data_IF_028399659571
#
_entry.id   IF_028399659571
#
_cell.length_a   1.000
_cell.length_b   1.000
_cell.length_c   1.000
_cell.angle_alpha   90.00
_cell.angle_beta   90.00
_cell.angle_gamma   90.00
#
_symmetry.space_group_name_H-M   'P 1'
#
loop_
_entity.id
_entity.type
_entity.pdbx_description
1 polymer ?
#
# COMPACT_ATOMS: atom_id res chain seq x y z
N UNK A 1 -3.90 -15.91 -56.14
CA UNK A 1 -4.51 -15.13 -55.37
C UNK A 1 -4.61 -14.82 -53.97
N UNK A 2 -2.97 -15.57 -53.72
CA UNK A 2 -2.67 -15.17 -51.95
C UNK A 2 -2.34 -14.23 -51.67
N UNK A 3 -1.52 -13.21 -52.20
CA UNK A 3 -0.93 -11.99 -51.99
C UNK A 3 -2.36 -10.98 -51.35
N UNK A 4 -3.19 -11.26 -51.59
CA UNK A 4 -4.67 -10.13 -51.49
C UNK A 4 -5.53 -11.00 -49.97
N UNK A 5 -5.01 -11.95 -49.86
CA UNK A 5 -5.76 -12.61 -48.38
C UNK A 5 -4.58 -12.21 -47.24
N UNK A 6 -3.04 -12.34 -47.37
CA UNK A 6 -2.18 -11.91 -46.85
C UNK A 6 -1.97 -10.38 -46.52
N UNK A 7 -2.42 -10.01 -47.54
CA UNK A 7 -2.29 -8.17 -46.80
C UNK A 7 -3.66 -8.23 -46.22
N UNK A 8 -5.12 -8.44 -46.40
CA UNK A 8 -6.22 -8.11 -45.59
C UNK A 8 -5.93 -8.84 -44.17
N UNK A 9 -5.20 -9.78 -43.89
CA UNK A 9 -4.62 -10.53 -42.77
C UNK A 9 -3.89 -9.48 -41.92
N UNK A 10 -2.89 -9.10 -42.69
CA UNK A 10 -2.06 -7.76 -41.94
C UNK A 10 -2.45 -7.20 -41.34
N UNK A 11 -3.31 -6.37 -42.26
CA UNK A 11 -4.21 -4.98 -42.16
C UNK A 11 -4.99 -5.61 -40.82
N UNK A 12 -5.88 -6.81 -41.01
CA UNK A 12 -6.71 -7.07 -40.13
C UNK A 12 -5.90 -7.32 -38.09
N UNK A 13 -4.79 -7.87 -38.41
CA UNK A 13 -3.76 -7.85 -37.35
C UNK A 13 -3.20 -6.68 -37.07
N UNK A 14 -3.02 -5.62 -37.77
CA UNK A 14 -2.27 -4.29 -37.35
C UNK A 14 -3.69 -3.15 -36.61
N UNK A 15 -4.40 -3.10 -37.29
CA UNK A 15 -5.90 -3.20 -36.73
C UNK A 15 -6.78 -3.30 -35.25
N UNK A 16 -6.20 -4.75 -35.07
CA UNK A 16 -6.29 -5.62 -33.86
C UNK A 16 -5.82 -5.20 -33.07
N UNK A 17 -4.71 -5.16 -33.43
CA UNK A 17 -3.53 -4.65 -32.21
C UNK A 17 -2.95 -3.13 -32.31
N UNK A 18 -3.59 -2.22 -32.96
CA UNK A 18 -3.73 -0.85 -32.08
C UNK A 18 -4.74 -0.51 -31.65
N UNK A 19 -6.34 -1.09 -31.98
CA UNK A 19 -7.30 -1.01 -31.30
C UNK A 19 -7.53 -1.84 -29.97
N UNK A 20 -5.98 -2.92 -29.70
CA UNK A 20 -6.04 -3.88 -28.27
C UNK A 20 -5.16 -2.40 -27.41
N UNK A 21 -3.96 -2.06 -28.16
CA UNK A 21 -2.94 -0.69 -27.76
C UNK A 21 -3.71 0.40 -26.76
N UNK A 22 -4.79 1.13 -27.79
CA UNK A 22 -5.63 1.91 -27.47
C UNK A 22 -6.70 1.72 -26.19
N UNK A 23 -7.15 0.21 -26.25
CA UNK A 23 -8.01 -0.11 -25.14
C UNK A 23 -7.31 -0.03 -23.84
N UNK A 24 -5.99 -0.92 -24.27
CA UNK A 24 -4.80 -0.81 -23.06
C UNK A 24 -4.38 0.44 -22.33
N UNK A 25 -3.90 1.27 -23.18
CA UNK A 25 -3.64 2.17 -22.87
C UNK A 25 -4.06 3.48 -21.91
N UNK A 26 -6.00 3.37 -22.53
CA UNK A 26 -7.17 3.91 -21.44
C UNK A 26 -7.01 3.58 -20.06
N UNK A 27 -6.79 1.97 -20.56
CA UNK A 27 -6.42 1.38 -19.28
C UNK A 27 -5.63 1.29 -18.20
N UNK A 28 -4.17 2.10 -18.77
CA UNK A 28 -3.20 1.93 -18.15
C UNK A 28 -2.78 3.47 -17.87
N UNK A 29 -3.81 4.00 -18.05
CA UNK A 29 -3.91 5.87 -17.99
C UNK A 29 -3.12 6.04 -16.02
N UNK A 30 -3.18 4.79 -16.01
CA UNK A 30 -2.40 5.04 -14.31
C UNK A 30 -1.95 3.53 -14.04
N UNK A 31 -0.98 3.18 -15.13
CA UNK A 31 -0.19 1.61 -14.26
C UNK A 31 0.68 2.21 -15.13
N UNK A 32 1.72 3.21 -14.12
CA UNK A 32 3.59 3.00 -13.94
C UNK A 32 3.62 1.76 -13.94
N UNK A 33 4.26 0.86 -15.14
CA UNK A 33 5.01 -0.72 -15.00
C UNK A 33 6.05 -0.76 -13.18
N UNK A 34 5.34 -0.57 -12.57
CA UNK A 34 5.99 -1.28 -11.19
C UNK A 34 7.16 -0.30 -10.42
N UNK A 35 6.97 1.18 -10.42
CA UNK A 35 7.54 1.55 -9.47
C UNK A 35 6.84 1.36 -7.97
N UNK A 36 7.53 0.17 -7.96
CA UNK A 36 7.52 -0.19 -6.02
C UNK A 36 7.61 1.03 -4.85
N UNK A 37 7.15 1.22 -4.05
CA UNK A 37 7.56 2.24 -3.60
C UNK A 37 8.57 1.57 -2.47
N UNK A 38 9.73 2.08 -2.35
CA UNK A 38 11.26 1.86 -1.98
C UNK A 38 12.15 2.66 -1.31
N UNK A 39 12.30 2.92 -0.23
CA UNK A 39 13.47 3.95 0.74
C UNK A 39 14.42 3.93 0.15
N UNK A 40 15.12 3.07 -0.99
CA UNK A 40 15.76 3.53 -1.93
C UNK A 40 15.75 4.07 -3.23
N UNK A 41 14.46 4.78 -3.44
CA UNK A 41 14.46 5.50 -4.75
C UNK A 41 14.01 6.63 -4.17
N UNK A 42 14.26 7.90 -4.73
CA UNK A 42 14.32 9.26 -4.77
C UNK A 42 12.83 9.45 -5.89
N UNK A 43 12.46 8.65 -6.83
CA UNK A 43 11.21 8.64 -8.05
C UNK A 43 10.06 9.51 -6.90
N UNK A 44 9.24 10.10 -7.81
CA UNK A 44 7.83 10.14 -7.85
C UNK A 44 6.76 9.38 -6.28
N UNK A 45 7.20 8.27 -7.04
CA UNK A 45 6.62 7.08 -6.59
C UNK A 45 7.23 6.06 -5.14
N UNK A 46 9.23 6.80 -5.03
CA UNK A 46 9.97 6.60 -3.94
C UNK A 46 9.74 6.97 -2.30
N UNK A 47 10.45 6.92 -1.56
CA UNK A 47 10.12 6.95 -0.16
C UNK A 47 11.52 7.20 0.49
N UNK A 48 12.61 7.28 -0.29
CA UNK A 48 13.59 8.27 0.42
C UNK A 48 13.69 9.14 0.91
N UNK A 49 12.93 10.43 0.57
CA UNK A 49 12.84 11.70 0.93
C UNK A 49 12.27 11.15 2.36
N UNK A 50 11.08 10.10 2.83
CA UNK A 50 10.59 9.78 3.82
C UNK A 50 11.73 9.34 4.74
N UNK A 51 12.61 8.18 4.03
CA UNK A 51 13.19 7.69 5.29
C UNK A 51 14.28 8.63 5.54
N UNK A 52 14.91 9.58 4.90
CA UNK A 52 15.64 10.77 5.15
C UNK A 52 15.47 11.56 6.14
N UNK A 53 14.06 12.00 6.43
CA UNK A 53 13.48 12.78 7.18
C UNK A 53 13.23 12.24 8.42
N UNK A 54 13.38 10.55 8.64
CA UNK A 54 12.87 9.62 9.60
C UNK A 54 14.41 9.67 10.18
N UNK A 55 15.41 9.51 9.21
CA UNK A 55 16.52 9.38 9.74
C UNK A 55 17.36 11.03 10.55
N UNK A 56 16.99 11.97 9.69
CA UNK A 56 17.30 12.89 10.28
C UNK A 56 16.69 13.98 11.66
N UNK A 57 15.62 13.03 11.68
CA UNK A 57 14.62 13.41 12.87
C UNK A 57 14.94 12.49 14.25
N UNK A 58 15.10 11.11 13.95
CA UNK A 58 15.01 10.02 15.12
C UNK A 58 16.46 9.55 15.37
N UNK A 59 17.32 9.77 13.95
CA UNK A 59 18.84 9.87 14.47
C UNK A 59 18.93 8.10 13.78
N UNK A 60 18.13 6.98 14.57
CA UNK A 60 18.42 5.55 13.58
C UNK A 60 16.75 5.00 13.18
N UNK A 61 17.39 4.93 11.71
CA UNK A 61 15.97 4.25 11.09
C UNK A 61 16.68 3.22 10.13
N UNK A 62 16.63 1.97 10.58
CA UNK A 62 16.73 0.61 9.79
C UNK A 62 15.96 0.41 8.86
N UNK A 63 16.78 -0.34 7.41
CA UNK A 63 15.80 -0.62 6.22
C UNK A 63 15.82 -2.41 6.78
N UNK A 64 14.70 -3.35 6.75
CA UNK A 64 14.77 -4.40 6.83
C UNK A 64 15.11 -5.00 5.83
N UNK A 65 15.06 -4.63 4.71
CA UNK A 65 15.34 -4.68 3.13
C UNK A 65 17.30 -6.00 3.02
N UNK A 66 16.83 -6.71 2.41
CA UNK A 66 17.66 -7.55 1.91
C UNK A 66 18.81 -8.46 3.70
N UNK A 67 18.07 -8.47 4.53
CA UNK A 67 18.31 -9.42 5.44
C UNK A 67 16.99 -9.84 5.58
N UNK A 68 17.02 -11.43 6.48
CA UNK A 68 16.12 -11.68 7.26
C UNK A 68 15.21 -10.81 8.31
N UNK A 69 13.93 -11.05 8.06
CA UNK A 69 12.88 -9.86 8.88
C UNK A 69 13.40 -10.34 10.53
N UNK A 70 13.01 -9.69 11.35
CA UNK A 70 13.18 -9.59 12.42
C UNK A 70 13.20 -8.22 12.88
N UNK A 71 12.33 -8.36 13.82
CA UNK A 71 12.09 -7.22 14.87
C UNK A 71 13.08 -7.18 16.23
N UNK A 72 13.49 -5.82 17.00
CA UNK A 72 14.36 -6.22 17.94
C UNK A 72 13.30 -5.60 18.93
N UNK A 73 13.27 -6.07 20.29
CA UNK A 73 12.12 -5.25 21.54
C UNK A 73 13.06 -3.86 21.99
N UNK A 74 13.77 -3.19 21.14
CA UNK A 74 13.92 -1.96 21.27
C UNK A 74 13.52 -1.06 19.94
N UNK A 75 12.78 -2.10 18.81
CA UNK A 75 12.49 -0.63 17.91
C UNK A 75 11.02 -0.80 18.16
N UNK A 76 10.76 0.70 18.12
CA UNK A 76 9.49 1.34 18.27
C UNK A 76 8.49 1.56 17.31
N UNK A 77 8.72 1.37 15.97
CA UNK A 77 8.01 1.83 14.86
C UNK A 77 8.36 1.20 13.58
N UNK A 78 7.54 0.14 13.00
CA UNK A 78 7.47 -0.24 11.62
C UNK A 78 6.68 0.28 10.63
N UNK A 79 7.35 0.64 9.68
CA UNK A 79 6.45 1.27 8.45
C UNK A 79 6.74 0.45 7.21
N UNK A 80 5.08 -0.05 6.65
CA UNK A 80 5.46 -0.73 5.73
C UNK A 80 4.69 -0.19 4.30
N UNK A 81 5.38 -0.09 3.41
CA UNK A 81 4.88 0.91 2.44
C UNK A 81 4.90 -0.19 1.39
N UNK A 82 3.63 0.00 0.83
CA UNK A 82 3.72 -1.13 -0.70
C UNK A 82 4.02 -2.12 -1.03
N UNK A 83 3.97 -2.99 0.23
CA UNK A 83 4.77 -4.14 0.50
C UNK A 83 4.79 -5.11 -0.86
N UNK A 84 5.69 -5.70 -0.95
CA UNK A 84 6.03 -6.52 -2.48
C UNK A 84 5.69 -7.94 -1.92
N UNK A 85 6.43 -8.23 -1.02
CA UNK A 85 6.25 -9.47 -0.70
C UNK A 85 5.28 -9.74 0.33
N UNK A 86 4.17 -11.47 0.28
CA UNK A 86 3.81 -11.45 1.40
C UNK A 86 3.94 -12.06 2.50
N UNK A 87 3.34 -11.40 3.60
CA UNK A 87 4.05 -11.86 5.17
C UNK A 87 3.76 -13.34 5.28
N UNK A 88 4.69 -14.12 5.94
CA UNK A 88 4.34 -15.41 6.15
C UNK A 88 3.97 -15.54 7.59
N UNK A 89 3.28 -16.65 7.71
CA UNK A 89 3.13 -16.95 8.92
C UNK A 89 3.85 -16.48 10.54
N UNK A 90 4.93 -17.46 10.23
CA UNK A 90 5.87 -16.60 11.46
C UNK A 90 6.00 -15.50 11.59
N UNK A 91 6.26 -14.53 10.25
CA UNK A 91 7.38 -13.36 10.15
C UNK A 91 5.51 -12.16 11.29
N UNK A 92 4.50 -12.70 10.96
CA UNK A 92 3.33 -12.33 11.26
C UNK A 92 3.13 -12.41 12.60
N UNK A 93 3.12 -13.51 13.58
CA UNK A 93 3.59 -14.40 14.66
C UNK A 93 4.34 -12.87 15.22
N UNK A 94 5.64 -12.84 15.03
CA UNK A 94 6.71 -12.44 15.60
C UNK A 94 5.85 -10.50 15.91
N UNK A 95 5.32 -10.01 14.25
CA UNK A 95 4.85 -8.56 14.30
C UNK A 95 3.82 -8.46 15.91
N UNK A 96 2.95 -9.17 15.63
CA UNK A 96 1.75 -9.49 16.38
C UNK A 96 2.51 -9.67 18.16
N UNK A 97 3.37 -10.28 18.36
CA UNK A 97 4.07 -10.28 19.34
C UNK A 97 5.05 -8.86 19.75
N UNK A 98 4.88 -8.57 18.98
CA UNK A 98 6.05 -6.99 18.76
C UNK A 98 5.22 -6.02 19.44
N UNK A 99 3.94 -5.93 18.75
CA UNK A 99 2.71 -4.77 18.92
C UNK A 99 2.14 -5.04 20.19
N UNK A 100 1.91 -6.10 20.78
CA UNK A 100 1.70 -6.70 22.63
C UNK A 100 2.62 -6.27 22.98
N UNK A 101 3.79 -5.96 23.25
CA UNK A 101 4.83 -5.57 23.68
C UNK A 101 5.16 -3.69 23.72
N UNK A 102 4.26 -3.23 22.65
CA UNK A 102 3.79 -2.21 22.91
C UNK A 102 4.90 -1.01 21.43
N UNK A 103 4.83 -2.03 20.56
CA UNK A 103 5.52 -1.13 19.19
C UNK A 103 4.17 -1.26 18.88
N UNK A 104 4.50 -0.21 17.49
CA UNK A 104 3.90 1.13 16.41
C UNK A 104 3.45 -0.16 15.16
N UNK A 105 2.80 -0.28 14.66
CA UNK A 105 3.16 -0.92 13.28
C UNK A 105 1.99 0.27 12.23
N UNK A 106 2.78 0.34 11.31
CA UNK A 106 2.17 1.46 10.16
C UNK A 106 2.16 0.95 8.91
N UNK A 107 0.83 0.73 8.80
CA UNK A 107 0.47 0.15 7.12
C UNK A 107 0.10 1.31 6.45
N UNK A 108 0.48 1.43 5.10
CA UNK A 108 0.58 1.62 3.83
C UNK A 108 0.22 0.96 2.35
N UNK A 109 -0.60 0.17 2.12
CA UNK A 109 -1.61 -0.41 1.00
C UNK A 109 -2.55 0.14 0.24
N UNK A 110 -2.79 -0.20 -1.03
CA UNK A 110 -3.67 0.35 -1.87
C UNK A 110 -4.82 -0.92 -2.16
N UNK A 111 -3.85 -2.41 -2.39
CA UNK A 111 -4.41 -3.74 -2.91
C UNK A 111 -5.69 -3.73 -2.06
N UNK A 112 -6.50 -4.10 -2.49
CA UNK A 112 -7.96 -4.88 -1.67
C UNK A 112 -7.15 -6.38 -1.20
N UNK A 113 -8.04 -6.43 0.10
CA UNK A 113 -7.53 -7.98 0.31
C UNK A 113 -8.76 -8.90 -0.36
N UNK A 114 -8.14 -10.26 -0.51
CA UNK A 114 -7.19 -11.15 -0.11
C UNK A 114 -5.48 -10.31 -1.24
N UNK A 115 -5.47 -9.95 -2.58
CA UNK A 115 -4.64 -9.74 -2.89
C UNK A 115 -3.29 -9.18 -2.41
N UNK A 116 -3.88 -8.31 -1.44
CA UNK A 116 -2.77 -7.51 -0.73
C UNK A 116 -1.69 -9.18 -0.10
N UNK A 117 -0.16 -7.83 -0.37
CA UNK A 117 0.78 -8.66 0.64
C UNK A 117 0.67 -8.52 1.96
N UNK A 118 0.18 -7.66 2.42
CA UNK A 118 -0.20 -7.55 3.73
C UNK A 118 -1.56 -7.93 4.68
N UNK A 119 -1.90 -8.72 3.88
CA UNK A 119 -3.39 -8.98 4.04
C UNK A 119 -3.43 -10.13 4.97
N UNK A 120 -2.51 -10.83 5.21
CA UNK A 120 -2.03 -11.51 6.52
C UNK A 120 -2.13 -10.86 7.82
N UNK A 121 -1.46 -10.01 7.68
CA UNK A 121 -0.82 -8.86 9.01
C UNK A 121 -1.97 -8.13 9.39
N UNK A 122 -2.87 -7.73 8.72
CA UNK A 122 -4.31 -7.40 8.78
C UNK A 122 -5.25 -7.78 9.30
N UNK A 123 -5.32 -9.19 8.85
CA UNK A 123 -6.17 -10.07 9.72
C UNK A 123 -5.90 -10.69 10.62
N UNK A 124 -5.04 -10.75 11.16
CA UNK A 124 -4.29 -11.07 12.49
C UNK A 124 -4.79 -9.57 13.60
N UNK A 125 -4.75 -8.66 13.14
CA UNK A 125 -5.38 -7.68 13.91
C UNK A 125 -6.94 -7.48 13.81
N UNK A 126 -7.56 -8.43 13.05
CA UNK A 126 -8.95 -8.18 12.71
C UNK A 126 -9.36 -7.15 11.37
N UNK A 127 -8.59 -6.65 10.67
CA UNK A 127 -8.46 -5.88 10.16
C UNK A 127 -8.60 -6.18 8.24
N UNK A 128 -9.32 -5.85 7.61
CA UNK A 128 -9.41 -6.08 6.08
C UNK A 128 -8.78 -4.36 5.07
N UNK A 129 -8.68 -4.77 4.40
CA UNK A 129 -8.27 -3.73 3.12
C UNK A 129 -9.44 -3.91 1.62
N UNK A 130 -10.47 -3.28 1.60
CA UNK A 130 -11.93 -3.39 0.63
C UNK A 130 -12.09 -2.33 -0.16
N UNK A 131 -12.22 -2.61 -1.36
CA UNK A 131 -12.88 -2.03 -2.25
C UNK A 131 -13.86 -1.16 -2.40
N UNK A 132 -13.86 0.37 -1.97
CA UNK A 132 -15.10 1.14 -1.65
C UNK A 132 -16.12 1.09 -3.22
N UNK A 133 -17.09 1.03 -3.30
CA UNK A 133 -17.90 1.54 -4.64
C UNK A 133 -17.75 2.94 -5.49
N UNK A 134 -17.15 3.57 -4.85
CA UNK A 134 -16.55 5.09 -4.81
C UNK A 134 -15.64 5.73 -4.69
N UNK A 135 -14.93 6.33 -5.70
CA UNK A 135 -13.68 7.45 -5.25
C UNK A 135 -13.84 8.11 -4.00
N UNK A 136 -13.40 8.08 -3.16
CA UNK A 136 -13.36 9.28 -1.63
C UNK A 136 -11.95 10.05 -2.51
N UNK A 137 -12.68 11.23 -2.21
CA UNK A 137 -11.92 12.42 -3.08
C UNK A 137 -11.06 13.27 -1.54
N UNK A 138 -11.75 13.41 -0.40
CA UNK A 138 -11.20 14.18 0.93
C UNK A 138 -11.77 13.26 1.79
N UNK A 139 -10.64 13.04 2.81
CA UNK A 139 -11.45 12.46 4.49
C UNK A 139 -10.95 13.46 5.30
N UNK A 140 -11.42 13.16 6.44
CA UNK A 140 -11.89 13.85 7.41
C UNK A 140 -10.31 13.19 8.47
N UNK A 141 -9.56 13.82 9.20
CA UNK A 141 -8.27 13.79 9.61
C UNK A 141 -8.77 13.03 11.08
N UNK A 142 -9.01 11.88 11.37
CA UNK A 142 -9.29 11.10 12.73
C UNK A 142 -8.06 11.44 13.98
N UNK A 143 -7.36 12.13 14.71
CA UNK A 143 -6.34 11.83 15.70
C UNK A 143 -6.68 11.77 17.08
N UNK A 144 -6.65 10.32 17.34
CA UNK A 144 -7.02 10.55 18.87
C UNK A 144 -6.39 10.81 19.98
N UNK A 145 -5.44 11.26 19.68
CA UNK A 145 -3.92 11.69 20.42
C UNK A 145 -3.71 13.58 20.21
N UNK A 146 -4.06 14.30 19.48
CA UNK A 146 -4.07 15.75 19.55
C UNK A 146 -5.28 16.67 19.64
N UNK A 147 -6.12 17.24 19.99
CA UNK A 147 -6.97 17.93 20.72
C UNK A 147 -7.56 19.09 19.57
N UNK A 148 -6.43 19.50 18.47
CA UNK A 148 -6.35 20.26 17.60
C UNK A 148 -5.70 19.91 16.40
N UNK A 149 -6.44 19.15 15.36
CA UNK A 149 -5.85 18.51 14.37
C UNK A 149 -5.40 19.99 13.65
N UNK A 150 -4.23 20.21 12.87
CA UNK A 150 -4.04 21.56 12.18
C UNK A 150 -4.60 21.48 10.81
N UNK A 151 -4.76 20.24 10.51
CA UNK A 151 -5.39 19.68 8.75
C UNK A 151 -6.79 18.99 9.65
N UNK A 152 -7.93 19.13 9.24
CA UNK A 152 -8.74 18.55 9.66
C UNK A 152 -9.42 17.69 8.05
N UNK A 153 -9.19 18.33 7.14
CA UNK A 153 -9.49 17.62 5.74
C UNK A 153 -8.18 17.51 5.06
N UNK A 154 -7.83 16.08 4.22
CA UNK A 154 -7.25 16.03 3.28
C UNK A 154 -7.93 15.51 2.29
N UNK A 155 -7.62 16.19 1.34
CA UNK A 155 -7.86 15.96 -0.31
C UNK A 155 -6.50 14.50 -0.59
N UNK A 156 -7.56 13.13 -0.87
CA UNK A 156 -7.05 12.13 -0.96
C UNK A 156 -7.71 12.20 -2.55
N UNK A 157 -7.26 10.44 -3.11
CA UNK A 157 -7.78 9.56 -3.95
C UNK A 157 -8.07 8.38 -3.95
N UNK A 158 -8.69 7.57 -3.22
CA UNK A 158 -8.80 6.44 -3.06
C UNK A 158 -9.96 5.49 -3.56
N UNK A 159 -10.07 4.62 -3.37
CA UNK A 159 -11.23 3.85 -3.77
C UNK A 159 -10.60 2.33 -2.86
N UNK A 160 -10.10 2.19 -1.80
CA UNK A 160 -10.01 1.45 -0.96
C UNK A 160 -10.02 2.00 0.60
N UNK A 161 -10.67 1.27 1.28
CA UNK A 161 -10.87 1.53 2.38
C UNK A 161 -10.21 0.56 3.37
N UNK A 162 -10.09 0.70 4.89
CA UNK A 162 -9.91 -0.42 6.09
C UNK A 162 -11.18 -0.32 6.61
N UNK A 163 -11.53 -2.01 6.86
CA UNK A 163 -12.61 -2.07 7.83
C UNK A 163 -11.82 -3.05 8.64
N UNK A 164 -12.87 -3.56 9.87
CA UNK A 164 -13.10 -4.26 10.59
C UNK A 164 -13.86 -5.33 10.11
N UNK A 165 -12.88 -6.37 11.00
CA UNK A 165 -13.53 -7.59 10.40
C UNK A 165 -14.44 -8.46 11.69
N UNK A 166 -13.59 -7.70 12.81
CA UNK A 166 -14.99 -7.35 14.08
C UNK A 166 -15.17 -6.09 14.52
N UNK A 167 -16.19 -5.80 15.17
CA UNK A 167 -16.48 -4.59 15.90
C UNK A 167 -15.47 -4.30 16.27
N UNK A 168 -15.31 -2.66 16.61
CA UNK A 168 -13.84 -2.46 16.92
C UNK A 168 -14.11 -2.19 18.44
N UNK A 169 -13.26 -2.37 19.34
CA UNK A 169 -13.32 -2.36 20.59
C UNK A 169 -13.49 -0.71 20.99
N UNK A 170 -15.15 -0.78 21.53
CA UNK A 170 -15.09 0.96 22.06
C UNK A 170 -14.19 1.28 22.76
N UNK A 171 -13.39 2.02 22.19
CA UNK A 171 -12.32 2.56 22.57
C UNK A 171 -12.96 3.94 23.92
N UNK A 172 -12.33 3.28 25.03
CA UNK A 172 -12.87 4.41 26.14
C UNK A 172 -12.66 5.99 25.68
N UNK A 173 -13.25 7.13 25.90
CA UNK A 173 -12.36 8.49 25.91
C UNK A 173 -11.58 8.45 26.64
N UNK A 174 -10.56 8.93 25.96
CA UNK A 174 -9.69 9.39 26.79
C UNK A 174 -9.93 10.58 27.61
N UNK A 175 -9.93 10.55 28.84
CA UNK A 175 -10.29 11.25 29.88
C UNK A 175 -9.52 12.11 30.36
#
# INVERSE_FOLDING_TARGET
>A
MKLRLEFVLLIAIFVGLGGFAAYSAEQSGQSSLGARITSFSSSDEGALALYRWLEQTYGSVDRLAYRPFGLAPTDGLLLVLGPGERYKPAEVADVVAWVEAGGVVVVADDVPSPRSQVSPLLEAFGLRLERIGQVVRSAEVVHPALGIVPVAELPIQTQVAVTATNQPPTFAPLA
#
